data_IF_731393407165
#
_entry.id   IF_731393407165
#
_cell.length_a   1.000
_cell.length_b   1.000
_cell.length_c   1.000
_cell.angle_alpha   90.00
_cell.angle_beta   90.00
_cell.angle_gamma   90.00
#
_symmetry.space_group_name_H-M   'P 1'
#
loop_
_entity.id
_entity.type
_entity.pdbx_description
1 polymer ?
#
# COMPACT_ATOMS: atom_id res chain seq x y z
N UNK A 1 -9.14 17.80 -15.65
CA UNK A 1 -10.14 17.56 -14.83
C UNK A 1 -10.83 16.40 -14.93
N UNK A 2 -10.84 15.81 -13.43
CA UNK A 2 -11.14 14.23 -12.39
C UNK A 2 -12.92 14.28 -13.77
N UNK A 3 -13.18 13.13 -14.52
CA UNK A 3 -14.33 12.99 -15.21
C UNK A 3 -15.24 12.22 -13.68
N UNK A 4 -16.50 12.20 -14.33
CA UNK A 4 -17.55 11.89 -13.53
C UNK A 4 -17.20 10.43 -13.35
N UNK A 5 -16.13 9.32 -14.26
CA UNK A 5 -16.04 8.09 -14.32
C UNK A 5 -14.97 7.86 -12.96
N UNK A 6 -14.46 9.02 -12.10
CA UNK A 6 -13.19 8.90 -11.63
C UNK A 6 -13.82 8.75 -10.19
N UNK A 7 -14.95 9.09 -9.68
CA UNK A 7 -15.71 9.35 -8.59
C UNK A 7 -16.25 7.72 -8.13
N UNK A 8 -15.99 7.34 -6.92
CA UNK A 8 -16.66 6.07 -6.39
C UNK A 8 -16.50 5.95 -5.25
N UNK A 9 -17.77 5.22 -4.49
CA UNK A 9 -17.91 4.90 -3.37
C UNK A 9 -17.28 3.70 -2.69
N UNK A 10 -16.11 3.67 -2.21
CA UNK A 10 -15.46 2.87 -1.19
C UNK A 10 -16.14 2.78 -0.01
N UNK A 11 -16.41 1.04 0.34
CA UNK A 11 -16.54 0.73 1.71
C UNK A 11 -15.54 1.09 3.07
N UNK A 12 -15.67 1.86 4.03
CA UNK A 12 -14.71 1.81 4.48
C UNK A 12 -15.15 0.48 5.74
N UNK A 13 -13.88 -0.26 5.93
CA UNK A 13 -14.13 -0.81 7.11
C UNK A 13 -14.39 0.13 8.62
N UNK A 14 -14.95 -0.79 9.59
CA UNK A 14 -15.32 -0.19 10.88
C UNK A 14 -14.10 0.82 11.04
N UNK A 15 -13.05 -0.20 11.41
CA UNK A 15 -11.91 0.25 12.08
C UNK A 15 -11.43 1.36 12.02
N UNK A 16 -11.52 1.48 10.37
CA UNK A 16 -10.88 2.77 9.61
C UNK A 16 -11.84 3.80 9.88
N UNK A 17 -12.76 3.82 9.66
CA UNK A 17 -13.85 4.89 9.77
C UNK A 17 -13.99 5.20 11.37
N UNK A 18 -13.66 4.89 12.12
CA UNK A 18 -13.36 5.00 13.32
C UNK A 18 -12.25 5.77 13.47
N UNK A 19 -10.98 5.61 13.15
CA UNK A 19 -9.95 6.06 13.41
C UNK A 19 -9.92 7.42 12.74
N UNK A 20 -10.35 7.60 11.04
CA UNK A 20 -10.35 8.59 10.67
C UNK A 20 -12.10 9.61 11.71
N UNK A 21 -12.44 9.43 11.87
CA UNK A 21 -13.74 10.22 13.05
C UNK A 21 -12.96 10.86 13.84
N UNK A 22 -12.28 9.85 14.40
CA UNK A 22 -11.17 10.45 15.86
C UNK A 22 -10.12 11.55 15.71
N UNK A 23 -9.54 11.05 14.23
CA UNK A 23 -8.78 11.86 13.54
C UNK A 23 -9.18 13.66 13.31
N UNK A 24 -10.44 13.37 13.29
CA UNK A 24 -11.43 14.57 12.51
C UNK A 24 -11.83 15.10 13.48
N UNK A 25 -12.30 14.60 14.77
CA UNK A 25 -12.63 15.21 15.73
C UNK A 25 -11.88 15.98 16.44
N UNK A 26 -10.45 15.91 16.38
CA UNK A 26 -9.19 16.88 17.16
C UNK A 26 -9.16 17.62 15.62
N UNK A 27 -9.62 17.93 14.61
CA UNK A 27 -9.20 18.87 13.50
C UNK A 27 -10.08 19.72 13.04
N UNK A 28 -9.49 21.20 13.25
CA UNK A 28 -10.64 21.90 12.69
C UNK A 28 -10.65 22.56 10.99
N UNK A 29 -9.92 21.55 10.52
CA UNK A 29 -9.70 21.93 8.87
C UNK A 29 -11.07 20.89 8.38
N UNK A 30 -11.41 21.30 6.82
CA UNK A 30 -12.29 20.52 6.27
C UNK A 30 -11.45 19.40 6.40
N UNK A 31 -10.49 19.11 6.07
CA UNK A 31 -9.75 18.09 5.38
C UNK A 31 -9.64 16.73 6.73
N UNK A 32 -9.28 15.43 6.49
CA UNK A 32 -9.65 14.63 7.69
C UNK A 32 -7.60 15.43 7.89
N UNK A 33 -6.87 15.16 6.80
CA UNK A 33 -5.78 15.15 7.17
C UNK A 33 -5.28 16.57 6.57
N UNK A 34 -5.20 17.17 6.95
CA UNK A 34 -4.70 18.58 6.50
C UNK A 34 -3.25 18.83 7.35
N UNK A 35 -2.32 20.28 6.40
CA UNK A 35 -1.32 20.69 6.97
C UNK A 35 -1.68 21.52 8.02
N UNK A 36 -0.80 22.69 8.82
CA UNK A 36 -0.45 23.19 10.02
C UNK A 36 -1.88 24.38 9.81
N UNK A 37 -2.16 25.28 8.33
CA UNK A 37 -3.11 26.14 8.79
C UNK A 37 -4.23 25.23 7.93
N UNK A 38 -4.95 24.03 8.18
CA UNK A 38 -6.00 23.44 7.76
C UNK A 38 -6.02 23.11 6.76
N UNK A 39 -5.30 23.01 5.23
CA UNK A 39 -5.41 23.28 3.83
C UNK A 39 -4.90 22.13 3.20
N UNK A 40 -5.27 20.99 2.63
CA UNK A 40 -4.61 19.85 1.66
C UNK A 40 -3.40 20.01 1.77
N UNK A 41 -2.66 18.35 1.76
CA UNK A 41 -1.15 18.51 1.63
C UNK A 41 -0.96 18.62 0.31
N UNK A 42 0.65 19.15 0.25
CA UNK A 42 0.70 19.00 -0.91
C UNK A 42 1.96 18.29 -1.26
N UNK A 43 2.24 17.78 -2.10
CA UNK A 43 2.90 16.39 -2.68
C UNK A 43 4.37 16.80 -2.12
N UNK A 44 5.16 18.02 -1.93
CA UNK A 44 6.18 17.91 -0.79
C UNK A 44 5.86 17.62 0.37
N UNK A 45 4.91 18.01 0.93
CA UNK A 45 4.38 17.84 2.52
C UNK A 45 3.92 16.20 2.55
N UNK A 46 3.62 15.57 1.59
CA UNK A 46 3.36 14.08 1.88
C UNK A 46 3.97 13.17 1.61
N UNK A 47 5.45 13.46 0.58
CA UNK A 47 6.26 13.03 0.56
C UNK A 47 7.28 13.24 2.10
N UNK A 48 7.35 14.58 2.91
CA UNK A 48 7.74 14.00 4.13
C UNK A 48 6.68 13.40 5.41
N UNK A 49 6.09 13.44 4.86
CA UNK A 49 5.31 12.25 5.86
C UNK A 49 5.53 11.02 5.75
N UNK A 50 5.76 10.51 4.28
CA UNK A 50 6.33 8.89 3.61
C UNK A 50 7.79 8.62 4.15
N UNK A 51 8.76 9.93 4.62
CA UNK A 51 9.85 9.54 4.96
C UNK A 51 10.30 9.15 6.41
N UNK A 52 8.83 9.24 7.27
CA UNK A 52 9.04 8.38 8.35
C UNK A 52 8.70 6.89 8.06
N UNK A 53 8.48 6.67 7.17
CA UNK A 53 8.27 4.54 6.93
C UNK A 53 9.65 4.73 6.40
N UNK A 54 10.13 5.51 5.27
CA UNK A 54 11.85 5.46 4.56
C UNK A 54 12.72 5.34 5.97
N UNK A 55 12.94 6.02 7.01
CA UNK A 55 13.78 6.01 7.54
C UNK A 55 13.35 5.33 8.42
N UNK A 56 12.78 3.84 8.40
CA UNK A 56 12.73 2.58 9.18
C UNK A 56 13.16 1.51 8.31
N UNK A 57 13.26 1.34 6.95
CA UNK A 57 13.70 0.71 6.09
C UNK A 57 15.17 0.41 6.22
N UNK A 58 15.86 -0.58 6.13
CA UNK A 58 17.17 -1.02 6.19
C UNK A 58 17.98 -0.60 4.88
N UNK A 59 17.60 0.24 3.92
CA UNK A 59 17.97 0.37 2.26
C UNK A 59 19.18 1.72 2.88
N UNK A 60 20.40 0.90 1.98
CA UNK A 60 21.58 1.96 2.26
C UNK A 60 20.85 3.00 1.55
N UNK A 61 21.97 4.21 2.45
CA UNK A 61 21.58 5.70 1.97
C UNK A 61 23.50 5.97 2.18
N UNK A 62 23.37 6.97 1.18
CA UNK A 62 24.74 8.43 1.25
C UNK A 62 23.85 9.12 1.86
N UNK A 63 24.81 9.94 2.86
CA UNK A 63 24.72 11.19 3.03
C UNK A 63 25.96 11.97 2.51
N UNK A 64 26.45 13.47 2.21
CA UNK A 64 27.24 14.34 2.33
C UNK A 64 27.86 15.27 3.03
N UNK A 65 28.66 15.45 3.55
CA UNK A 65 28.93 15.85 4.93
C UNK A 65 30.28 16.65 4.20
N UNK A 66 30.58 17.87 4.96
CA UNK A 66 31.96 18.73 4.80
C UNK A 66 32.39 17.97 5.81
N UNK A 67 34.05 18.14 5.54
CA UNK A 67 34.71 17.74 6.55
C UNK A 67 36.43 18.39 6.05
N UNK A 68 37.02 19.44 6.45
CA UNK A 68 37.96 20.37 6.28
C UNK A 68 37.97 21.36 5.10
N UNK A 69 36.59 21.56 4.30
CA UNK A 69 36.60 21.90 3.35
C UNK A 69 35.74 21.02 2.05
N UNK A 70 36.10 19.86 2.67
CA UNK A 70 36.20 18.27 1.18
C UNK A 70 34.50 18.00 1.28
N UNK A 71 34.22 18.41 0.40
CA UNK A 71 32.55 16.95 0.36
C UNK A 71 32.53 15.88 0.41
N UNK A 72 32.82 15.22 1.89
CA UNK A 72 32.96 13.86 1.70
C UNK A 72 31.58 12.63 1.88
N UNK A 73 31.83 11.64 1.09
CA UNK A 73 30.70 10.79 1.00
C UNK A 73 30.57 10.32 2.20
N UNK A 74 29.25 9.88 3.21
CA UNK A 74 29.47 8.94 3.88
C UNK A 74 27.95 7.79 3.51
N UNK A 75 28.48 6.23 3.65
CA UNK A 75 27.53 5.54 3.90
C UNK A 75 27.20 4.94 4.52
N UNK A 76 26.07 4.87 5.35
CA UNK A 76 25.33 4.43 5.88
C UNK A 76 24.27 2.35 5.36
N UNK A 77 24.30 1.55 6.61
CA UNK A 77 24.04 0.11 5.92
C UNK A 77 23.01 0.11 7.15
N UNK A 78 21.57 0.61 7.62
CA UNK A 78 20.91 0.06 8.40
C UNK A 78 20.98 -1.72 8.53
N UNK A 79 20.86 -1.88 9.63
CA UNK A 79 20.45 -3.73 9.81
C UNK A 79 19.02 -3.44 11.07
N UNK A 80 18.29 -4.67 10.45
CA UNK A 80 16.92 -4.76 10.89
C UNK A 80 17.11 -4.49 12.30
N UNK A 81 16.15 -4.39 13.09
CA UNK A 81 16.46 -4.34 14.49
C UNK A 81 17.33 -3.18 14.83
N UNK A 82 18.25 -2.67 14.30
CA UNK A 82 19.00 -1.60 14.88
C UNK A 82 18.43 -0.62 15.33
N UNK A 83 18.73 0.54 15.93
CA UNK A 83 18.29 2.08 15.96
C UNK A 83 19.22 3.18 15.73
N UNK A 84 18.55 3.59 15.04
CA UNK A 84 19.10 4.62 14.30
C UNK A 84 20.13 5.41 15.06
N UNK A 85 21.26 5.62 14.60
CA UNK A 85 22.80 6.49 14.78
C UNK A 85 22.29 7.65 15.76
N UNK A 86 21.56 8.45 15.31
CA UNK A 86 20.88 10.08 15.15
C UNK A 86 19.50 10.32 15.89
N UNK A 87 18.75 9.10 15.83
CA UNK A 87 17.26 9.03 16.59
C UNK A 87 17.11 7.66 16.70
N UNK A 88 17.70 7.64 18.37
CA UNK A 88 17.17 6.76 19.42
C UNK A 88 16.10 5.84 19.50
N UNK A 89 14.68 6.99 18.71
CA UNK A 89 13.62 6.71 19.28
C UNK A 89 12.86 5.86 17.31
N UNK A 90 14.14 5.57 16.44
CA UNK A 90 13.93 5.04 15.11
C UNK A 90 14.60 4.06 15.13
N UNK A 91 13.91 3.00 14.90
CA UNK A 91 14.09 1.48 14.79
C UNK A 91 14.16 0.84 13.63
N UNK A 92 15.02 0.90 12.68
CA UNK A 92 15.06 -0.82 11.58
C UNK A 92 14.11 -1.59 11.39
N UNK A 93 12.67 -1.36 10.85
CA UNK A 93 11.81 -2.30 11.08
C UNK A 93 11.31 -2.95 9.66
N UNK A 94 12.19 -2.35 8.79
CA UNK A 94 11.52 -2.55 7.25
C UNK A 94 12.70 -3.09 6.52
N UNK A 95 12.73 -4.38 6.00
CA UNK A 95 14.17 -5.14 5.42
C UNK A 95 13.37 -4.72 3.85
N UNK A 96 12.57 -4.03 3.53
CA UNK A 96 12.35 -3.84 2.08
C UNK A 96 11.62 -2.35 2.06
N UNK A 97 11.94 -1.96 0.64
CA UNK A 97 11.35 -0.62 0.01
C UNK A 97 9.78 -0.75 -0.20
N UNK A 98 9.23 0.53 0.93
CA UNK A 98 7.66 0.23 0.86
C UNK A 98 7.03 1.95 0.16
N UNK A 99 6.05 2.27 -0.83
CA UNK A 99 5.86 3.32 -1.44
C UNK A 99 4.31 2.61 -1.27
N UNK A 100 3.43 4.17 -0.65
CA UNK A 100 2.14 4.33 -1.17
C UNK A 100 1.15 3.52 -2.05
N UNK A 101 2.36 3.52 -3.66
CA UNK A 101 1.64 2.28 -3.85
C UNK A 101 1.31 1.20 -4.25
N UNK A 102 2.38 0.63 -3.16
CA UNK A 102 2.22 -0.62 -2.69
C UNK A 102 1.01 -1.10 -1.93
N UNK A 103 0.43 -0.40 -0.88
CA UNK A 103 -0.35 -0.22 -0.12
C UNK A 103 -1.56 -0.19 -0.83
N UNK A 104 -1.45 0.05 -1.91
CA UNK A 104 -3.11 0.20 -2.73
C UNK A 104 -2.92 -1.08 -3.99
N UNK A 105 -1.60 -1.97 -4.17
CA UNK A 105 -1.79 -3.18 -4.31
C UNK A 105 -2.05 -4.30 -3.72
N UNK A 106 -1.56 -4.04 -2.34
CA UNK A 106 -2.16 -4.60 -1.07
C UNK A 106 -3.52 -5.11 -0.78
N UNK A 107 -3.89 -3.90 -1.04
CA UNK A 107 -5.51 -3.96 -0.82
C UNK A 107 -5.95 -4.53 -1.83
N UNK A 108 -5.66 -4.19 -2.84
CA UNK A 108 -6.40 -5.16 -4.36
C UNK A 108 -6.00 -6.46 -4.39
N UNK A 109 -4.40 -7.04 -3.63
CA UNK A 109 -4.84 -7.94 -3.74
C UNK A 109 -5.71 -9.28 -2.87
N UNK A 110 -5.24 -8.32 -1.51
CA UNK A 110 -6.32 -9.27 -0.25
C UNK A 110 -7.67 -9.02 -1.28
N UNK A 111 -8.55 -7.93 -1.66
CA UNK A 111 -9.73 -8.34 -2.21
C UNK A 111 -9.78 -9.71 -3.12
N UNK A 112 -8.90 -9.64 -3.57
CA UNK A 112 -8.63 -10.74 -4.43
C UNK A 112 -8.61 -12.54 -4.35
N UNK A 113 -7.42 -12.30 -3.34
CA UNK A 113 -7.57 -13.72 -2.07
C UNK A 113 -8.83 -13.58 -1.92
N UNK A 114 -9.91 -12.66 -1.30
CA UNK A 114 -11.14 -12.72 -0.24
C UNK A 114 -12.63 -13.50 -1.55
N UNK A 115 -11.78 -13.59 -2.81
CA UNK A 115 -12.51 -13.96 -3.52
C UNK A 115 -13.13 -12.85 -4.22
N UNK A 116 -13.71 -11.70 -3.76
CA UNK A 116 -14.40 -10.76 -4.52
C UNK A 116 -14.16 -10.60 -6.24
N UNK A 117 -15.38 -10.28 -6.81
CA UNK A 117 -15.63 -10.42 -8.23
C UNK A 117 -14.78 -9.14 -8.60
N UNK A 118 -13.99 -10.03 -10.11
CA UNK A 118 -13.39 -9.03 -10.50
C UNK A 118 -13.57 -7.51 -10.79
N UNK A 119 -14.98 -7.53 -11.33
CA UNK A 119 -15.83 -6.05 -11.82
C UNK A 119 -15.35 -5.37 -10.43
N UNK A 120 -16.39 -5.64 -9.37
CA UNK A 120 -16.16 -4.87 -7.92
C UNK A 120 -14.86 -4.83 -7.62
N UNK A 121 -13.68 -5.55 -7.48
CA UNK A 121 -12.42 -5.18 -7.64
C UNK A 121 -11.61 -3.68 -8.50
N UNK A 122 -11.99 -4.28 -9.61
CA UNK A 122 -11.41 -2.96 -10.40
C UNK A 122 -12.26 -1.99 -10.01
N UNK A 123 -13.81 -1.78 -10.00
CA UNK A 123 -14.40 -0.41 -9.17
C UNK A 123 -13.59 0.21 -8.34
N UNK A 124 -13.49 -0.96 -6.93
CA UNK A 124 -12.70 0.30 -5.68
C UNK A 124 -11.62 0.20 -6.20
N UNK A 125 -10.59 -0.22 -6.92
CA UNK A 125 -9.76 -0.53 -7.34
C UNK A 125 -9.52 1.25 -7.86
N UNK A 126 -10.43 1.43 -9.22
CA UNK A 126 -10.39 2.59 -10.13
C UNK A 126 -9.55 2.23 -11.02
N UNK A 127 -9.04 1.09 -11.44
CA UNK A 127 -8.90 0.90 -12.88
C UNK A 127 -9.46 1.06 -14.08
N UNK A 128 -8.82 2.33 -14.99
CA UNK A 128 -9.44 2.59 -16.66
C UNK A 128 -9.73 1.00 -17.27
N UNK A 129 -8.86 0.22 -17.23
CA UNK A 129 -9.53 -0.81 -17.61
C UNK A 129 -9.07 -2.26 -17.22
N UNK A 130 -10.23 -2.87 -17.59
CA UNK A 130 -10.28 -4.16 -16.51
C UNK A 130 -9.38 -5.44 -16.70
N UNK A 131 -8.09 -5.06 -17.80
CA UNK A 131 -6.83 -5.39 -18.41
C UNK A 131 -6.31 -5.71 -16.84
N UNK A 132 -6.09 -4.31 -16.28
CA UNK A 132 -4.86 -4.65 -15.23
C UNK A 132 -5.44 -5.18 -14.02
N UNK A 133 -6.79 -5.43 -13.78
CA UNK A 133 -7.77 -6.27 -12.84
C UNK A 133 -7.49 -7.64 -12.96
N UNK A 134 -7.72 -8.03 -14.10
CA UNK A 134 -7.36 -9.41 -14.92
C UNK A 134 -5.99 -9.94 -14.72
N UNK A 135 -4.92 -9.34 -14.78
CA UNK A 135 -3.53 -9.82 -14.32
C UNK A 135 -3.31 -9.55 -13.46
N UNK A 136 -3.58 -9.10 -12.41
CA UNK A 136 -2.83 -8.89 -11.11
C UNK A 136 -4.08 -10.68 -10.65
N UNK A 137 -5.47 -10.62 -10.90
CA UNK A 137 -6.40 -11.92 -10.39
C UNK A 137 -5.72 -13.25 -11.20
N UNK A 138 -5.07 -13.36 -12.34
CA UNK A 138 -4.64 -14.50 -12.69
C UNK A 138 -3.40 -14.46 -11.98
N UNK A 139 -2.24 -13.50 -11.71
CA UNK A 139 -1.13 -13.73 -10.91
C UNK A 139 -1.67 -14.07 -9.21
N UNK A 140 -2.16 -13.77 -9.15
CA UNK A 140 -2.26 -13.98 -7.29
C UNK A 140 -3.42 -15.64 -7.12
N UNK A 141 -4.59 -15.58 -7.87
CA UNK A 141 -5.27 -17.01 -7.55
C UNK A 141 -5.24 -17.52 -8.61
N UNK A 142 -4.86 -17.42 -9.88
CA UNK A 142 -4.78 -19.17 -10.78
C UNK A 142 -3.37 -19.63 -11.09
N UNK A 143 -2.25 -18.96 -10.79
CA UNK A 143 -0.92 -19.54 -11.09
C UNK A 143 -0.62 -20.50 -10.16
N UNK A 144 -1.28 -21.61 -9.85
CA UNK A 144 -1.73 -22.29 -9.07
C UNK A 144 -2.07 -23.95 -9.59
N UNK A 145 -1.18 -24.30 -10.94
CA UNK A 145 -2.10 -25.45 -11.79
C UNK A 145 -2.20 -26.61 -10.71
N UNK A 146 -1.56 -26.58 -9.48
CA UNK A 146 -1.82 -27.91 -8.86
C UNK A 146 -3.12 -27.94 -8.58
N UNK A 147 -3.97 -27.01 -8.07
CA UNK A 147 -4.61 -26.62 -6.74
C UNK A 147 -6.04 -26.72 -8.07
N UNK A 148 -5.91 -25.93 -9.27
CA UNK A 148 -6.91 -26.06 -10.30
C UNK A 148 -7.56 -27.15 -10.98
N UNK A 149 -6.26 -28.78 -10.68
CA UNK A 149 -6.27 -30.00 -11.32
C UNK A 149 -7.65 -30.13 -10.31
N UNK A 150 -6.90 -30.07 -9.21
CA UNK A 150 -8.40 -31.09 -7.93
C UNK A 150 -9.39 -30.20 -7.62
N UNK A 151 -9.52 -29.16 -8.18
CA UNK A 151 -10.88 -28.14 -8.23
C UNK A 151 -12.02 -28.76 -9.43
N UNK A 152 -10.91 -28.97 -10.68
CA UNK A 152 -11.94 -29.29 -11.93
C UNK A 152 -11.85 -30.91 -11.21
N UNK A 153 -11.49 -32.29 -11.10
CA UNK A 153 -11.78 -33.37 -10.71
C UNK A 153 -12.55 -33.42 -9.63
N UNK A 154 -12.91 -32.66 -8.83
CA UNK A 154 -13.78 -32.74 -7.87
C UNK A 154 -15.24 -32.05 -8.74
N UNK A 155 -15.36 -30.84 -9.29
CA UNK A 155 -16.17 -30.73 -10.19
C UNK A 155 -16.56 -32.02 -11.35
N UNK A 156 -15.79 -32.43 -12.05
CA UNK A 156 -16.61 -33.31 -13.09
C UNK A 156 -17.14 -34.68 -12.20
N UNK A 157 -16.62 -35.24 -10.91
CA UNK A 157 -17.07 -35.96 -10.20
C UNK A 157 -18.66 -36.14 -9.82
N UNK A 158 -18.66 -34.59 -9.44
CA UNK A 158 -20.15 -33.88 -9.30
C UNK A 158 -21.00 -34.47 -9.81
N UNK A 159 -20.69 -34.15 -11.10
CA UNK A 159 -21.24 -34.05 -12.20
C UNK A 159 -21.63 -35.75 -12.96
N UNK A 160 -20.75 -36.74 -12.80
CA UNK A 160 -21.26 -37.60 -13.38
C UNK A 160 -21.77 -38.89 -11.89
N UNK A 161 -21.98 -38.04 -10.64
CA UNK A 161 -22.66 -38.50 -9.81
C UNK A 161 -24.01 -37.84 -9.65
N UNK A 162 -24.83 -37.26 -10.73
CA UNK A 162 -25.93 -36.65 -10.99
C UNK A 162 -26.38 -37.10 -12.01
N UNK A 163 -25.92 -37.91 -12.82
CA UNK A 163 -26.64 -38.43 -13.64
C UNK A 163 -26.92 -39.92 -13.41
#
# INVERSE_FOLDING_TARGET
MKTKAAERNIPLPVCLAECLKAAKETSTSEYVVSNRDGEPLSYTQFKRLWQYIVTRTVKERSYYRYEDGKRVKHTVTPVLGEKAAHNGKVVYSLDFEVTPHQLRHTYITNLIHASVDPKTVQYLAGHESSKITMDIYAKVKYNRPDELVRSMNCAFASWDAAQ
#
